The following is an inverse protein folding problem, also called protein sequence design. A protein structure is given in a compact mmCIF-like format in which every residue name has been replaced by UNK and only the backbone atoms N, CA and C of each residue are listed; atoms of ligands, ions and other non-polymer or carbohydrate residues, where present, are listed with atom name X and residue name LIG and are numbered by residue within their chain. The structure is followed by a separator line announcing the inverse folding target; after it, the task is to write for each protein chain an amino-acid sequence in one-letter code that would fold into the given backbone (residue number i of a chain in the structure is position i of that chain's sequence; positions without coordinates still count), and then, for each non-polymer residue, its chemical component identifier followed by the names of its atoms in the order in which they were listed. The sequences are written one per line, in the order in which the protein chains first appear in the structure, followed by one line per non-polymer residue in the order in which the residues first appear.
data_IF_363833681282
#
_entry.id   IF_363833681282
#
_cell.length_a   1.000
_cell.length_b   1.000
_cell.length_c   1.000
_cell.angle_alpha   90.00
_cell.angle_beta   90.00
_cell.angle_gamma   90.00
#
_symmetry.space_group_name_H-M   'P 1'
#
loop_
_entity.id
_entity.type
_entity.pdbx_description
1 polymer ?
#
# COMPACT_ATOMS: atom_id res chain seq x y z
N UNK A 1 9.12 -13.22 2.70
CA UNK A 1 8.01 -13.94 2.59
C UNK A 1 7.66 -15.22 2.28
N UNK A 2 8.03 -15.57 0.87
CA UNK A 2 8.17 -16.45 -0.08
C UNK A 2 8.73 -17.32 -0.33
N UNK A 3 10.24 -17.65 0.55
CA UNK A 3 11.35 -18.37 0.97
C UNK A 3 10.80 -19.31 1.81
N UNK A 4 10.23 -19.40 2.43
CA UNK A 4 9.53 -20.45 3.55
C UNK A 4 8.65 -21.19 2.84
N UNK A 5 7.65 -20.83 2.10
CA UNK A 5 7.31 -21.26 1.15
C UNK A 5 8.22 -22.41 0.02
N UNK A 6 9.23 -22.53 -0.29
CA UNK A 6 10.27 -23.37 -0.79
C UNK A 6 11.14 -23.91 0.06
N UNK A 7 10.88 -23.14 1.30
CA UNK A 7 12.08 -24.66 2.35
C UNK A 7 10.86 -25.64 3.00
N UNK A 8 9.33 -25.40 2.90
CA UNK A 8 8.45 -26.50 3.25
C UNK A 8 8.16 -27.81 1.97
N UNK A 9 8.48 -26.96 0.51
CA UNK A 9 8.17 -27.62 -0.47
C UNK A 9 9.07 -28.25 -1.34
N UNK A 10 10.19 -28.33 -0.53
CA UNK A 10 11.89 -29.09 -0.97
C UNK A 10 11.84 -29.92 -2.09
N UNK A 11 10.96 -30.74 -2.21
CA UNK A 11 10.59 -32.12 -3.27
C UNK A 11 9.75 -31.79 -4.57
N UNK A 12 9.14 -30.36 -4.63
CA UNK A 12 8.34 -30.44 -5.96
C UNK A 12 8.91 -29.08 -6.98
N UNK A 13 9.78 -29.94 -8.09
CA UNK A 13 10.04 -29.00 -8.97
C UNK A 13 10.12 -27.13 -9.06
N UNK A 14 8.47 -26.94 -9.34
CA UNK A 14 7.77 -26.13 -9.69
C UNK A 14 8.11 -24.97 -8.73
N UNK A 15 8.51 -25.27 -7.11
CA UNK A 15 8.62 -24.65 -5.98
C UNK A 15 10.15 -23.93 -6.46
N UNK A 16 10.81 -23.86 -7.04
CA UNK A 16 12.18 -24.00 -7.14
C UNK A 16 12.43 -21.69 -8.24
N UNK A 17 11.18 -21.94 -8.64
CA UNK A 17 11.12 -20.48 -9.30
C UNK A 17 10.99 -19.26 -7.77
N UNK A 18 10.57 -19.81 -7.03
CA UNK A 18 10.58 -19.22 -5.82
C UNK A 18 11.80 -18.69 -4.95
N UNK A 19 13.16 -19.72 -5.59
CA UNK A 19 14.51 -19.40 -5.12
C UNK A 19 15.03 -18.16 -5.59
N UNK A 20 14.60 -17.54 -6.71
CA UNK A 20 14.91 -16.63 -7.56
C UNK A 20 14.78 -15.51 -7.06
N UNK A 21 15.52 -14.06 -6.83
CA UNK A 21 15.13 -12.62 -6.07
C UNK A 21 14.39 -12.02 -6.93
N UNK A 22 14.11 -12.02 -8.33
CA UNK A 22 14.15 -11.28 -8.89
C UNK A 22 12.46 -11.87 -9.09
N UNK A 23 12.20 -12.86 -9.16
CA UNK A 23 10.68 -13.21 -9.35
C UNK A 23 9.96 -12.79 -7.48
N UNK A 24 10.79 -12.96 -6.59
CA UNK A 24 10.03 -12.96 -5.42
C UNK A 24 10.10 -10.82 -5.58
N UNK A 25 10.96 -10.40 -6.10
CA UNK A 25 10.56 -8.68 -6.05
C UNK A 25 9.83 -8.41 -6.85
N UNK A 26 9.29 -9.05 -8.09
CA UNK A 26 8.69 -8.84 -8.74
C UNK A 26 7.04 -9.38 -8.20
N UNK A 27 7.01 -10.29 -7.86
CA UNK A 27 5.78 -10.91 -7.11
C UNK A 27 5.60 -10.03 -5.74
N UNK A 28 6.15 -9.66 -5.26
CA UNK A 28 5.71 -8.30 -4.20
C UNK A 28 5.83 -6.97 -4.64
N UNK A 29 6.26 -6.55 -5.26
CA UNK A 29 6.07 -5.22 -6.30
C UNK A 29 4.03 -5.44 -7.05
N UNK A 30 4.00 -6.45 -7.49
CA UNK A 30 2.05 -6.82 -8.26
C UNK A 30 1.49 -6.99 -7.02
N UNK A 31 2.16 -7.71 -6.07
CA UNK A 31 0.92 -8.10 -4.79
C UNK A 31 0.67 -6.76 -4.43
N UNK A 32 1.85 -5.97 -4.28
CA UNK A 32 1.53 -4.81 -2.96
C UNK A 32 0.39 -3.78 -3.71
N UNK A 33 0.97 -3.56 -5.73
CA UNK A 33 -0.19 -2.46 -6.31
C UNK A 33 -1.50 -3.05 -6.52
N UNK A 34 -1.61 -4.85 -6.46
CA UNK A 34 -3.22 -5.05 -6.64
C UNK A 34 -4.02 -5.14 -5.28
N UNK A 35 -3.34 -4.80 -4.40
CA UNK A 35 -3.70 -4.46 -2.78
C UNK A 35 -4.05 -3.09 -2.79
N UNK A 36 -3.19 -2.15 -3.21
CA UNK A 36 -3.16 -0.71 -3.25
C UNK A 36 -4.55 -0.35 -4.03
N UNK A 37 -4.81 -1.08 -5.28
CA UNK A 37 -5.87 -0.50 -6.16
C UNK A 37 -7.35 -1.10 -5.67
N UNK A 38 -7.44 -2.24 -5.07
CA UNK A 38 -8.52 -2.91 -4.39
C UNK A 38 -8.62 -1.74 -3.03
N UNK A 39 -8.04 -2.23 -2.21
CA UNK A 39 -8.09 -1.37 -0.93
C UNK A 39 -8.29 0.03 -0.70
N UNK A 40 -7.26 1.01 -1.58
CA UNK A 40 -7.00 2.10 -2.09
C UNK A 40 -8.32 3.10 -1.70
N UNK A 41 -9.45 2.45 -2.52
CA UNK A 41 -10.82 3.63 -2.56
C UNK A 41 -11.52 3.41 -0.76
N UNK A 42 -11.84 2.16 -0.31
CA UNK A 42 -12.52 1.67 0.80
C UNK A 42 -11.06 2.36 1.46
N UNK A 43 -10.30 2.74 1.65
CA UNK A 43 -9.13 3.49 2.80
C UNK A 43 -9.54 4.76 2.85
N UNK A 44 -9.55 5.72 1.76
CA UNK A 44 -9.66 6.66 1.49
C UNK A 44 -10.80 7.25 2.09
N UNK A 45 -11.71 6.19 2.04
CA UNK A 45 -13.47 6.68 2.55
C UNK A 45 -12.89 6.23 4.07
N UNK A 46 -12.64 5.33 4.20
CA UNK A 46 -12.22 5.00 5.64
C UNK A 46 -11.53 6.70 6.61
N UNK A 47 -10.35 6.62 6.13
CA UNK A 47 -9.77 8.31 6.62
C UNK A 47 -10.85 9.47 6.73
N UNK A 48 -11.61 9.54 5.72
CA UNK A 48 -12.58 10.59 5.82
C UNK A 48 -13.35 10.53 6.80
N UNK A 49 -14.01 9.20 7.29
CA UNK A 49 -14.95 8.91 8.11
C UNK A 49 -14.70 9.33 9.20
N UNK A 50 -13.03 9.46 9.46
CA UNK A 50 -12.25 9.22 10.91
C UNK A 50 -12.54 10.98 11.24
N UNK A 51 -12.62 11.65 10.06
CA UNK A 51 -12.53 12.99 10.37
C UNK A 51 -10.55 13.46 10.13
N UNK A 52 -10.28 12.20 9.62
CA UNK A 52 -8.25 13.09 9.73
C UNK A 52 -7.97 13.64 8.42
N UNK A 53 -8.55 15.15 8.43
CA UNK A 53 -8.23 15.82 7.37
C UNK A 53 -7.63 16.89 7.78
N UNK A 54 -6.75 17.47 6.74
CA UNK A 54 -5.66 18.29 7.32
C UNK A 54 -6.40 19.91 7.40
N UNK A 55 -5.84 19.99 8.68
CA UNK A 55 -6.57 21.23 9.18
C UNK A 55 -5.46 22.89 8.37
N UNK A 56 -6.27 23.43 7.50
CA UNK A 56 -5.47 24.26 7.00
C UNK A 56 -5.42 25.52 7.82
N UNK A 57 -4.77 26.57 7.84
CA UNK A 57 -4.58 28.02 8.20
C UNK A 57 -5.43 28.53 7.35
N UNK A 58 -5.88 29.75 7.94
CA UNK A 58 -6.86 30.70 7.22
C UNK A 58 -5.80 31.81 6.69
N UNK A 59 -5.01 31.84 7.38
CA UNK A 59 -4.01 32.84 7.08
C UNK A 59 -2.79 32.54 5.44
N UNK A 60 -3.43 31.51 4.59
CA UNK A 60 -2.80 30.77 3.83
C UNK A 60 -2.92 31.41 2.70
N UNK A 61 -2.38 31.21 1.22
CA UNK A 61 -2.90 32.01 -0.15
C UNK A 61 -4.26 31.19 -0.32
N UNK A 62 -4.92 32.05 -1.08
CA UNK A 62 -6.26 31.22 -1.22
C UNK A 62 -6.08 29.79 -2.59
N UNK A 63 -5.21 29.59 -3.08
CA UNK A 63 -4.98 28.31 -3.82
C UNK A 63 -4.77 27.27 -2.68
N UNK A 64 -4.36 27.27 -1.24
CA UNK A 64 -3.75 26.36 -0.40
C UNK A 64 -5.57 26.07 -0.19
N UNK A 65 -6.46 26.77 -0.37
CA UNK A 65 -7.87 26.72 0.52
C UNK A 65 -8.65 25.02 -0.29
N UNK A 66 -8.38 25.09 -2.19
CA UNK A 66 -8.72 23.80 -2.68
C UNK A 66 -8.63 22.40 -1.94
N UNK A 67 -7.45 22.77 -1.70
CA UNK A 67 -7.25 21.12 -0.25
C UNK A 67 -7.80 20.73 0.72
N UNK A 68 -8.68 21.74 1.07
CA UNK A 68 -9.23 21.54 2.61
C UNK A 68 -9.97 20.00 1.99
N UNK A 69 -9.94 19.00 3.07
CA UNK A 69 -10.89 17.77 3.00
C UNK A 69 -10.08 16.83 2.59
N UNK A 70 -8.68 16.98 2.01
CA UNK A 70 -7.87 16.01 1.29
C UNK A 70 -7.51 14.82 3.06
N UNK A 71 -7.92 13.47 3.03
CA UNK A 71 -7.73 12.92 4.52
C UNK A 71 -5.86 12.95 4.60
N UNK A 72 -5.00 13.05 5.42
CA UNK A 72 -3.73 12.81 6.37
C UNK A 72 -3.73 11.30 6.27
N UNK A 73 -2.32 11.05 6.70
CA UNK A 73 -1.94 9.43 7.30
C UNK A 73 -1.97 8.02 5.55
N UNK A 74 -2.22 9.03 4.39
CA UNK A 74 -1.79 7.58 3.22
C UNK A 74 -0.43 7.17 3.79
N UNK A 75 0.47 7.64 4.03
CA UNK A 75 1.57 6.28 4.59
C UNK A 75 1.63 5.72 5.43
N UNK A 76 0.42 5.20 6.29
CA UNK A 76 0.45 4.30 6.72
C UNK A 76 -0.06 3.05 5.89
N UNK A 77 -1.34 3.32 5.12
CA UNK A 77 -1.46 2.22 4.21
C UNK A 77 -0.37 2.18 3.15
N UNK A 78 0.61 3.17 2.51
CA UNK A 78 1.74 2.19 2.14
C UNK A 78 2.09 1.15 2.49
N UNK A 79 2.54 1.57 4.05
CA UNK A 79 3.44 0.19 4.83
C UNK A 79 2.71 -0.56 5.39
N UNK A 80 1.29 -0.91 4.76
CA UNK A 80 0.42 -2.05 5.42
C UNK A 80 0.52 -3.12 3.78
N UNK A 81 0.80 -2.26 2.99
CA UNK A 81 0.42 -2.82 1.47
C UNK A 81 1.97 -3.40 0.80
N UNK A 82 2.67 -3.30 1.40
CA UNK A 82 4.62 -3.58 1.00
C UNK A 82 4.85 -4.90 1.90
#
# INVERSE_FOLDING_TARGET
MLYYLYSNFDSVVIFNVFKYITFRSFGAGVTSFLISIVLGGKFINFLKKRQLEESIRDDGPKTHLSKQGTPTMGGVFIVVSV
#
